data_IF_717645072930
#
_entry.id   IF_717645072930
#
_cell.length_a   1.000
_cell.length_b   1.000
_cell.length_c   1.000
_cell.angle_alpha   90.00
_cell.angle_beta   90.00
_cell.angle_gamma   90.00
#
_symmetry.space_group_name_H-M   'P 1'
#
loop_
_entity.id
_entity.type
_entity.pdbx_description
1 polymer ?
#
# COMPACT_ATOMS: atom_id res chain seq x y z
N UNK A 1 5.71 21.52 -1.94
CA UNK A 1 4.77 21.01 -3.12
C UNK A 1 4.77 19.54 -2.73
N UNK A 2 3.34 19.37 -2.83
CA UNK A 2 2.55 18.17 -2.34
C UNK A 2 2.22 17.00 -3.73
N UNK A 3 2.88 16.57 -4.29
CA UNK A 3 2.82 15.68 -5.70
C UNK A 3 1.27 14.87 -5.49
N UNK A 4 0.01 15.74 -6.27
CA UNK A 4 -1.24 15.55 -5.93
C UNK A 4 -1.52 14.28 -6.90
N UNK A 5 -0.88 12.75 -6.75
CA UNK A 5 -1.12 11.56 -7.69
C UNK A 5 -2.95 11.65 -7.07
N UNK A 6 -2.89 10.96 -7.85
CA UNK A 6 -4.28 10.29 -8.80
C UNK A 6 -4.39 8.87 -8.41
N UNK A 7 -4.93 7.99 -7.62
CA UNK A 7 -4.92 6.68 -6.85
C UNK A 7 -5.78 5.97 -7.36
N UNK A 8 -5.89 5.13 -8.26
CA UNK A 8 -6.79 3.99 -8.67
C UNK A 8 -6.32 2.71 -7.52
N UNK A 9 -6.77 2.47 -6.51
CA UNK A 9 -6.93 0.86 -5.41
C UNK A 9 -8.00 -0.29 -5.96
N UNK A 10 -7.55 -1.18 -6.20
CA UNK A 10 -7.98 -2.20 -6.49
C UNK A 10 -8.19 -3.77 -5.54
N UNK A 11 -9.29 -3.97 -4.83
CA UNK A 11 -9.50 -4.74 -4.13
C UNK A 11 -9.61 -6.32 -4.36
N UNK A 12 -8.36 -7.47 -4.57
CA UNK A 12 -9.37 -8.43 -5.14
C UNK A 12 -9.38 -9.39 -4.08
N UNK A 13 -8.64 -9.35 -3.28
CA UNK A 13 -9.18 -10.03 -1.83
C UNK A 13 -10.49 -10.51 -1.18
N UNK A 14 -11.11 -11.59 -1.05
CA UNK A 14 -12.19 -12.10 -0.77
C UNK A 14 -12.60 -11.91 0.50
N UNK A 15 -11.29 -11.03 1.52
CA UNK A 15 -12.00 -10.09 2.33
C UNK A 15 -11.94 -8.67 2.27
N UNK A 16 -13.48 -8.08 2.34
CA UNK A 16 -14.25 -6.55 1.97
C UNK A 16 -13.11 -5.41 2.57
N UNK A 17 -11.95 -6.03 3.54
CA UNK A 17 -11.53 -5.14 4.84
C UNK A 17 -11.31 -3.64 4.11
N UNK A 18 -10.70 -3.55 2.92
CA UNK A 18 -10.74 -2.28 2.06
C UNK A 18 -11.55 -1.39 1.96
N UNK A 19 -12.72 -2.79 1.39
CA UNK A 19 -14.42 -2.17 0.55
C UNK A 19 -15.03 -1.43 2.38
N UNK A 20 -14.71 -1.99 3.66
CA UNK A 20 -15.45 -1.99 4.78
C UNK A 20 -14.47 -0.23 5.35
N UNK A 21 -12.97 -0.27 5.20
CA UNK A 21 -12.21 1.10 5.22
C UNK A 21 -12.45 1.65 4.56
N UNK A 22 -12.95 1.78 3.02
CA UNK A 22 -13.38 2.90 2.23
C UNK A 22 -14.93 2.94 2.85
N UNK A 23 -15.68 2.56 3.02
CA UNK A 23 -17.31 2.47 3.24
C UNK A 23 -16.92 3.45 4.37
N UNK A 24 -16.77 2.93 5.47
CA UNK A 24 -16.28 4.12 6.90
C UNK A 24 -16.03 5.33 7.16
N UNK A 25 -14.68 5.16 5.98
CA UNK A 25 -14.16 6.47 5.72
C UNK A 25 -14.73 7.37 5.41
N UNK A 26 -15.70 7.18 4.45
CA UNK A 26 -16.51 8.28 3.19
C UNK A 26 -17.54 8.99 4.03
N UNK A 27 -18.12 7.42 5.47
CA UNK A 27 -18.99 7.95 6.37
C UNK A 27 -18.76 8.72 6.99
N UNK A 28 -17.33 8.65 7.53
CA UNK A 28 -16.62 9.54 8.55
C UNK A 28 -16.49 11.17 7.82
N UNK A 29 -15.85 11.07 6.56
CA UNK A 29 -15.85 12.22 6.02
C UNK A 29 -16.60 12.97 5.67
N UNK A 30 -17.93 12.65 5.22
CA UNK A 30 -19.76 13.27 5.07
C UNK A 30 -19.48 13.17 6.56
N UNK A 31 -19.63 12.67 7.20
CA UNK A 31 -20.14 13.54 9.10
C UNK A 31 -19.35 14.46 9.67
N UNK A 32 -17.91 14.70 9.09
CA UNK A 32 -17.17 15.46 9.35
C UNK A 32 -17.17 17.00 8.73
N UNK A 33 -17.45 16.64 7.49
CA UNK A 33 -17.90 17.49 6.64
C UNK A 33 -19.24 18.42 6.99
N UNK A 34 -20.07 17.39 7.11
CA UNK A 34 -21.32 18.19 7.92
C UNK A 34 -21.22 19.20 9.72
N UNK A 35 -20.31 18.41 10.43
CA UNK A 35 -20.14 18.73 11.50
C UNK A 35 -19.55 20.60 11.22
N UNK A 36 -18.56 20.63 10.52
CA UNK A 36 -17.76 21.92 10.35
C UNK A 36 -18.72 22.92 9.13
N UNK A 37 -19.20 22.12 7.88
CA UNK A 37 -20.61 23.23 7.76
C UNK A 37 -21.52 23.41 8.95
N UNK A 38 -22.01 23.08 9.69
CA UNK A 38 -23.16 23.04 10.85
C UNK A 38 -22.57 24.33 11.21
N UNK A 39 -20.96 24.00 12.02
CA UNK A 39 -20.06 24.79 12.80
C UNK A 39 -20.45 26.27 12.11
N UNK A 40 -19.99 26.86 10.93
CA UNK A 40 -19.91 27.77 9.82
C UNK A 40 -21.17 27.87 10.02
N UNK A 41 -22.35 27.70 10.01
CA UNK A 41 -23.77 28.16 9.99
C UNK A 41 -23.73 28.91 11.51
N UNK A 42 -23.64 28.00 12.35
CA UNK A 42 -23.64 28.23 13.75
C UNK A 42 -23.45 29.58 14.18
N UNK A 43 -22.34 29.64 13.94
CA UNK A 43 -21.38 31.23 13.83
C UNK A 43 -21.08 32.71 12.90
N UNK A 44 -21.96 32.07 11.81
CA UNK A 44 -21.75 33.65 10.42
C UNK A 44 -22.39 34.90 10.99
N UNK A 45 -23.35 34.40 12.03
CA UNK A 45 -24.17 35.82 12.90
C UNK A 45 -23.13 35.90 13.68
N UNK A 46 -22.04 35.55 13.96
CA UNK A 46 -20.65 36.26 15.56
C UNK A 46 -19.81 36.89 14.92
N UNK A 47 -19.53 38.15 14.70
CA UNK A 47 -18.69 39.20 14.06
C UNK A 47 -17.33 38.84 14.53
N UNK A 48 -17.02 37.96 15.48
CA UNK A 48 -15.58 37.26 15.93
C UNK A 48 -15.33 36.30 15.83
N UNK A 49 -15.80 35.45 14.71
CA UNK A 49 -15.69 34.18 14.41
C UNK A 49 -14.55 33.87 13.09
N UNK A 50 -13.02 34.43 13.66
CA UNK A 50 -12.31 34.67 12.47
C UNK A 50 -11.88 33.31 12.08
N UNK A 51 -12.09 32.12 12.64
CA UNK A 51 -12.01 30.72 11.91
C UNK A 51 -12.55 30.61 11.11
N UNK A 52 -13.53 30.78 10.14
CA UNK A 52 -14.72 30.38 8.69
C UNK A 52 -13.43 30.37 7.78
N UNK A 53 -12.32 30.91 7.79
CA UNK A 53 -11.75 30.76 6.49
C UNK A 53 -10.81 28.93 6.43
N UNK A 54 -10.26 28.96 7.89
CA UNK A 54 -9.57 27.63 8.10
C UNK A 54 -10.47 26.04 8.39
N UNK A 55 -11.94 26.71 8.72
CA UNK A 55 -12.75 25.75 8.27
C UNK A 55 -13.19 25.65 7.37
N UNK A 56 -12.99 26.33 6.27
CA UNK A 56 -13.45 26.08 4.98
C UNK A 56 -12.18 25.51 4.25
N UNK A 57 -11.02 25.87 4.47
CA UNK A 57 -9.71 24.98 4.29
C UNK A 57 -9.87 23.42 4.38
N UNK A 58 -10.58 23.30 5.81
CA UNK A 58 -10.59 21.89 6.35
C UNK A 58 -11.71 21.18 5.27
N UNK A 59 -12.71 21.76 5.21
CA UNK A 59 -13.73 20.98 4.06
C UNK A 59 -13.02 20.97 2.73
N UNK A 60 -12.44 21.69 2.43
CA UNK A 60 -11.83 21.64 1.12
C UNK A 60 -11.00 20.65 1.14
N UNK A 61 -10.20 20.50 1.99
CA UNK A 61 -8.98 19.25 2.06
C UNK A 61 -9.66 18.00 2.05
N UNK A 62 -11.05 17.81 2.60
CA UNK A 62 -11.56 17.04 2.92
C UNK A 62 -12.42 16.44 1.49
N UNK A 63 -12.38 17.57 0.58
CA UNK A 63 -13.78 17.14 -0.53
C UNK A 63 -12.72 17.02 -1.12
N UNK A 64 -11.11 17.49 -1.27
CA UNK A 64 -10.39 17.16 -2.62
C UNK A 64 -9.51 15.59 -2.27
N UNK A 65 -9.78 15.04 -1.42
CA UNK A 65 -9.30 14.08 -1.38
C UNK A 65 -10.43 13.05 -2.09
N UNK A 66 -10.62 12.85 -3.14
CA UNK A 66 -10.72 12.03 -4.60
C UNK A 66 -10.06 11.35 -5.25
N UNK A 67 -10.05 9.68 -5.64
CA UNK A 67 -11.03 8.83 -5.53
C UNK A 67 -10.62 7.80 -5.43
N UNK A 68 -10.78 6.46 -5.15
CA UNK A 68 -11.08 5.31 -5.60
C UNK A 68 -11.91 4.48 -5.46
N UNK A 69 -12.65 4.10 -6.52
CA UNK A 69 -14.23 3.26 -6.27
C UNK A 69 -13.78 2.19 -7.47
N UNK A 70 -13.50 1.27 -7.58
CA UNK A 70 -13.80 -0.37 -7.88
C UNK A 70 -13.83 -1.42 -6.96
N UNK A 71 -14.66 -2.18 -6.60
CA UNK A 71 -14.73 -3.16 -5.96
C UNK A 71 -15.38 -4.45 -6.55
N UNK A 72 -14.98 -5.57 -5.94
CA UNK A 72 -15.47 -6.71 -6.15
C UNK A 72 -15.59 -7.70 -7.07
N UNK A 73 -14.42 -7.64 -7.81
CA UNK A 73 -14.32 -8.84 -8.60
C UNK A 73 -12.89 -10.26 -7.56
N UNK A 74 -13.26 -11.15 -7.59
CA UNK A 74 -11.85 -12.35 -7.27
C UNK A 74 -10.90 -12.23 -8.09
N UNK A 75 -10.09 -12.54 -7.83
CA UNK A 75 -9.20 -12.47 -8.79
C UNK A 75 -8.94 -13.46 -10.25
N UNK A 76 -10.06 -14.47 -10.09
CA UNK A 76 -10.10 -15.20 -11.12
C UNK A 76 -11.29 -14.42 -12.03
N UNK A 77 -11.86 -13.52 -11.93
CA UNK A 77 -12.28 -12.86 -12.95
C UNK A 77 -12.21 -10.87 -12.94
N UNK A 78 -10.84 -11.02 -12.62
CA UNK A 78 -10.02 -9.39 -12.70
C UNK A 78 -9.72 -9.54 -14.06
N UNK A 79 -9.50 -8.44 -14.58
CA UNK A 79 -8.98 -8.29 -15.92
C UNK A 79 -8.55 -6.94 -15.74
N UNK A 80 -6.84 -6.75 -15.55
CA UNK A 80 -6.37 -6.15 -15.40
C UNK A 80 -6.37 -4.91 -16.70
N UNK A 81 -6.21 -5.86 -18.15
CA UNK A 81 -6.05 -4.90 -19.63
C UNK A 81 -7.40 -3.83 -19.10
N UNK A 82 -8.47 -4.34 -19.11
CA UNK A 82 -9.95 -3.47 -18.85
C UNK A 82 -9.42 -2.01 -18.33
N UNK A 83 -9.27 -2.83 -16.80
CA UNK A 83 -8.68 -1.44 -15.77
C UNK A 83 -7.80 -0.59 -16.26
N UNK A 84 -6.51 -1.07 -17.01
CA UNK A 84 -5.87 0.12 -17.67
C UNK A 84 -6.37 0.67 -18.83
N UNK A 85 -7.03 0.28 -19.41
CA UNK A 85 -8.05 1.05 -20.67
C UNK A 85 -8.75 1.47 -20.32
N UNK A 86 -9.57 1.82 -19.23
CA UNK A 86 -11.05 2.30 -18.49
C UNK A 86 -10.42 3.57 -17.84
N UNK A 87 -9.46 3.65 -17.23
CA UNK A 87 -9.66 4.24 -15.89
C UNK A 87 -7.99 4.87 -16.39
N UNK A 88 -7.63 5.20 -17.55
CA UNK A 88 -6.68 5.93 -17.89
C UNK A 88 -6.28 7.38 -17.33
N UNK A 89 -7.24 7.79 -16.37
CA UNK A 89 -6.97 9.24 -15.64
C UNK A 89 -6.70 9.36 -14.42
N UNK A 90 -5.98 7.92 -14.21
CA UNK A 90 -4.99 7.75 -12.63
C UNK A 90 -3.65 7.75 -12.85
N UNK A 91 -2.69 8.28 -12.11
CA UNK A 91 -1.66 8.39 -11.76
C UNK A 91 -0.67 7.16 -11.47
N UNK A 92 -1.61 6.30 -10.64
CA UNK A 92 -1.02 4.79 -10.17
C UNK A 92 -2.61 4.25 -10.08
N UNK A 93 -2.04 2.67 -9.90
CA UNK A 93 -3.01 1.85 -10.13
C UNK A 93 -2.45 0.95 -9.10
N UNK A 94 -2.78 0.74 -7.84
CA UNK A 94 -2.56 -0.14 -6.95
C UNK A 94 -3.95 -1.81 -6.75
N UNK A 95 -3.05 -2.21 -6.92
CA UNK A 95 -3.90 -3.46 -7.06
C UNK A 95 -3.64 -5.05 -5.44
N UNK A 96 -4.38 -4.66 -5.05
CA UNK A 96 -4.22 -5.74 -3.59
C UNK A 96 -4.79 -7.11 -3.94
N UNK A 97 -3.63 -8.08 -4.06
CA UNK A 97 -3.84 -9.71 -4.27
C UNK A 97 -4.31 -10.58 -3.42
N UNK A 98 -4.88 -11.44 -2.95
CA UNK A 98 -5.29 -12.19 -1.91
C UNK A 98 -4.08 -12.99 -1.83
N UNK A 99 -3.72 -13.61 -0.71
CA UNK A 99 -2.85 -14.29 -0.10
C UNK A 99 -2.71 -15.88 -1.09
N UNK A 100 -3.67 -16.44 -1.22
CA UNK A 100 -3.96 -17.71 -1.95
C UNK A 100 -4.05 -17.38 -3.57
N UNK A 101 -2.32 -17.45 -4.03
CA UNK A 101 -2.46 -17.40 -5.56
C UNK A 101 -2.11 -18.73 -6.24
N UNK A 102 -3.19 -19.33 -5.32
CA UNK A 102 -2.71 -20.80 -6.19
C UNK A 102 -4.11 -21.62 -6.37
N UNK A 103 -3.96 -22.78 -7.70
CA UNK A 103 -5.11 -23.16 -7.80
C UNK A 103 -5.90 -24.16 -6.84
N UNK A 104 -6.58 -25.42 -7.12
CA UNK A 104 -7.14 -26.06 -6.19
C UNK A 104 -6.02 -26.97 -6.69
N UNK A 105 -5.38 -27.38 -7.95
CA UNK A 105 -4.44 -28.30 -8.22
C UNK A 105 -3.06 -27.99 -7.80
N UNK A 106 -2.45 -26.99 -6.87
CA UNK A 106 -1.42 -26.21 -6.16
C UNK A 106 -0.53 -25.66 -7.73
N UNK A 107 -1.12 -24.82 -8.67
CA UNK A 107 -0.75 -24.53 -9.87
C UNK A 107 -1.01 -22.93 -9.43
N UNK A 108 -0.20 -21.92 -9.92
CA UNK A 108 0.15 -20.58 -10.05
C UNK A 108 -1.69 -20.16 -10.55
N UNK A 109 -2.42 -19.50 -9.81
CA UNK A 109 -3.51 -18.87 -11.12
C UNK A 109 -2.70 -17.90 -12.22
N UNK A 110 -3.11 -18.41 -13.47
CA UNK A 110 -3.05 -17.51 -14.34
C UNK A 110 -3.35 -16.08 -14.47
N UNK A 111 -4.08 -15.35 -13.73
CA UNK A 111 -4.65 -14.59 -13.50
C UNK A 111 -3.53 -13.77 -12.70
N UNK A 112 -2.79 -14.39 -11.54
CA UNK A 112 -2.14 -13.97 -10.86
C UNK A 112 -1.05 -13.45 -12.17
N UNK A 113 -0.50 -14.15 -12.55
CA UNK A 113 0.61 -14.17 -13.80
C UNK A 113 0.40 -12.63 -14.62
N UNK A 114 -0.96 -12.77 -15.10
CA UNK A 114 -1.00 -11.51 -15.68
C UNK A 114 -0.86 -10.36 -15.57
N UNK A 115 -1.58 -9.75 -13.71
CA UNK A 115 -1.60 -8.83 -13.50
C UNK A 115 0.22 -9.05 -13.25
N UNK A 116 0.90 -9.71 -12.12
CA UNK A 116 2.59 -9.71 -12.77
C UNK A 116 3.05 -9.09 -13.48
N UNK A 117 2.66 -9.67 -14.72
CA UNK A 117 3.64 -9.27 -16.14
C UNK A 117 3.12 -7.72 -16.52
N UNK A 118 2.26 -7.26 -16.26
CA UNK A 118 1.38 -6.06 -16.44
C UNK A 118 2.09 -4.98 -15.70
N UNK A 119 1.98 -5.33 -14.11
CA UNK A 119 2.93 -4.41 -13.45
C UNK A 119 3.91 -3.83 -13.45
N UNK A 120 4.40 -2.39 -13.15
CA UNK A 120 5.75 -1.47 -13.13
C UNK A 120 6.48 -2.36 -12.33
N UNK A 121 5.52 -2.14 -11.34
CA UNK A 121 5.89 -2.83 -10.04
C UNK A 121 5.27 -3.83 -8.95
N UNK A 122 6.00 -5.01 -8.45
CA UNK A 122 5.05 -5.38 -7.53
C UNK A 122 6.16 -5.86 -6.29
N UNK A 123 5.31 -5.84 -4.96
CA UNK A 123 6.03 -5.54 -3.66
C UNK A 123 5.47 -6.87 -2.75
N UNK A 124 6.06 -7.81 -2.26
CA UNK A 124 5.84 -9.23 -1.87
C UNK A 124 6.20 -8.86 0.04
N UNK A 125 4.77 -8.39 0.65
CA UNK A 125 5.31 -8.13 1.95
C UNK A 125 5.99 -9.80 2.87
N UNK A 126 6.65 -9.78 4.06
CA UNK A 126 7.12 -10.46 4.59
C UNK A 126 6.89 -9.91 6.24
N UNK A 127 7.05 -10.90 6.88
CA UNK A 127 6.66 -10.67 8.48
C UNK A 127 8.00 -11.24 8.71
N UNK A 128 9.21 -10.00 9.29
CA UNK A 128 10.52 -10.64 9.87
C UNK A 128 10.50 -11.87 11.34
N UNK A 129 10.42 -12.90 10.63
CA UNK A 129 9.83 -14.11 11.68
C UNK A 129 10.53 -15.38 10.96
N UNK A 130 11.02 -16.05 11.61
CA UNK A 130 12.04 -17.68 10.46
C UNK A 130 10.69 -18.64 10.14
N UNK A 131 9.28 -18.22 10.91
CA UNK A 131 8.09 -19.02 10.23
C UNK A 131 7.65 -18.57 9.02
N UNK A 132 7.40 -16.96 8.87
CA UNK A 132 7.06 -16.67 8.06
C UNK A 132 7.90 -16.18 6.65
N UNK A 133 8.96 -15.94 7.14
CA UNK A 133 10.00 -16.22 6.10
C UNK A 133 10.32 -17.68 5.38
N UNK A 134 9.40 -18.49 5.49
CA UNK A 134 9.64 -20.04 5.05
C UNK A 134 8.66 -20.12 3.68
N UNK A 135 8.05 -18.70 3.39
CA UNK A 135 7.11 -18.71 2.27
C UNK A 135 7.81 -17.57 1.40
N UNK A 136 9.04 -17.31 1.87
CA UNK A 136 9.73 -16.86 0.56
C UNK A 136 10.47 -17.37 -0.72
N UNK A 137 10.82 -18.29 -0.05
CA UNK A 137 11.61 -19.69 -1.31
C UNK A 137 10.07 -19.80 -2.43
N UNK A 138 8.97 -19.37 -2.04
CA UNK A 138 7.66 -19.87 -2.89
C UNK A 138 7.57 -18.68 -3.95
N UNK A 139 7.97 -17.62 -3.79
CA UNK A 139 8.47 -16.65 -4.23
C UNK A 139 9.33 -16.36 -4.87
N UNK A 140 10.39 -17.05 -4.76
CA UNK A 140 11.44 -17.16 -5.70
C UNK A 140 11.14 -17.85 -6.57
N UNK A 141 10.45 -19.13 -6.70
CA UNK A 141 10.37 -20.02 -7.11
C UNK A 141 9.03 -19.68 -8.35
N UNK A 142 7.90 -18.79 -7.96
CA UNK A 142 6.90 -18.07 -9.03
C UNK A 142 8.04 -17.18 -9.81
N UNK A 143 8.44 -16.19 -9.50
CA UNK A 143 9.46 -15.53 -10.63
C UNK A 143 10.37 -16.20 -11.37
N UNK A 144 11.34 -17.21 -11.11
CA UNK A 144 12.18 -18.20 -11.60
C UNK A 144 11.42 -18.25 -12.83
N UNK A 145 10.16 -18.98 -12.63
CA UNK A 145 9.31 -19.67 -13.36
C UNK A 145 8.87 -18.94 -14.66
N UNK A 146 8.25 -17.91 -13.96
CA UNK A 146 7.64 -16.19 -14.90
C UNK A 146 9.28 -16.04 -16.03
N UNK A 147 10.04 -15.83 -15.33
CA UNK A 147 10.68 -15.58 -16.10
C UNK A 147 11.58 -16.54 -17.36
N UNK A 148 11.76 -18.03 -16.68
CA UNK A 148 11.75 -18.62 -17.93
C UNK A 148 10.88 -18.83 -18.78
N UNK A 149 9.60 -18.56 -18.31
CA UNK A 149 8.54 -18.75 -19.54
C UNK A 149 8.51 -17.53 -20.71
N UNK A 150 9.16 -16.04 -20.08
CA UNK A 150 8.78 -15.18 -20.88
C UNK A 150 10.14 -15.18 -21.89
N UNK A 151 11.04 -15.73 -21.65
CA UNK A 151 12.67 -15.69 -21.95
C UNK A 151 12.51 -17.31 -23.31
N UNK A 152 11.67 -17.89 -22.79
CA UNK A 152 11.64 -19.02 -23.63
C UNK A 152 10.19 -18.50 -24.79
N UNK A 153 9.80 -17.60 -24.66
CA UNK A 153 9.01 -17.32 -25.77
C UNK A 153 9.36 -15.45 -26.89
N UNK A 154 10.97 -15.40 -26.47
CA UNK A 154 11.59 -14.09 -26.86
C UNK A 154 11.20 -13.07 -25.82
N UNK A 155 10.92 -12.90 -24.68
CA UNK A 155 10.34 -11.63 -24.23
C UNK A 155 11.04 -11.23 -22.87
N UNK A 156 11.11 -10.40 -22.10
CA UNK A 156 11.71 -9.80 -20.52
C UNK A 156 10.18 -9.88 -19.80
N UNK A 157 10.73 -9.88 -18.52
CA UNK A 157 9.65 -9.98 -17.56
C UNK A 157 10.47 -8.26 -17.17
N UNK A 158 9.23 -7.39 -18.06
CA UNK A 158 9.83 -6.20 -17.26
C UNK A 158 9.62 -5.48 -15.95
N UNK A 159 8.85 -6.29 -15.40
CA UNK A 159 8.14 -5.82 -13.92
C UNK A 159 9.07 -5.74 -13.20
N UNK A 160 9.33 -5.12 -12.38
CA UNK A 160 10.11 -4.54 -10.74
C UNK A 160 9.87 -5.50 -9.65
N UNK A 161 10.44 -6.54 -9.44
CA UNK A 161 10.21 -7.11 -7.69
C UNK A 161 10.84 -6.95 -6.83
N UNK A 162 9.97 -6.21 -5.64
CA UNK A 162 10.81 -6.05 -4.72
C UNK A 162 9.95 -7.08 -3.11
N UNK A 163 10.64 -7.41 -2.49
CA UNK A 163 10.19 -7.79 -0.85
C UNK A 163 9.68 -6.50 0.34
N UNK A 164 9.21 -6.63 1.06
CA UNK A 164 8.90 -5.17 1.74
C UNK A 164 9.14 -6.36 3.45
N UNK A 165 9.96 -6.02 4.04
CA UNK A 165 10.29 -6.80 5.32
C UNK A 165 9.60 -6.09 6.58
N UNK A 166 9.23 -6.59 6.72
CA UNK A 166 7.86 -6.48 8.38
C UNK A 166 8.77 -6.61 9.75
N UNK A 167 9.01 -5.82 10.58
CA UNK A 167 9.82 -6.07 11.60
C UNK A 167 8.97 -5.76 13.04
N UNK A 168 8.52 -7.07 14.24
CA UNK A 168 7.94 -5.94 14.96
C UNK A 168 8.46 -4.78 16.10
N UNK A 169 7.80 -3.80 16.19
CA UNK A 169 8.60 -2.80 17.01
C UNK A 169 9.13 -3.22 17.90
N UNK A 170 8.49 -4.38 19.16
CA UNK A 170 8.70 -4.75 20.54
C UNK A 170 10.34 -5.79 20.34
N UNK A 171 10.70 -6.33 19.21
CA UNK A 171 11.64 -7.35 19.11
C UNK A 171 12.72 -6.32 18.70
N UNK A 172 13.13 -5.10 18.16
CA UNK A 172 13.86 -4.20 17.43
C UNK A 172 14.08 -2.86 18.20
N UNK A 173 13.88 -2.08 19.02
CA UNK A 173 14.35 -1.12 19.57
C UNK A 173 16.17 -0.98 20.45
N UNK A 174 16.41 0.04 20.23
CA UNK A 174 17.59 1.06 20.28
C UNK A 174 18.73 0.22 19.14
N UNK A 175 19.94 0.31 19.76
CA UNK A 175 20.82 0.11 18.40
C UNK A 175 21.34 -1.25 17.96
N UNK A 176 21.33 -2.16 18.96
CA UNK A 176 20.74 -3.82 19.02
C UNK A 176 20.00 -4.21 17.76
N UNK A 177 18.42 -3.53 18.12
CA UNK A 177 17.13 -3.27 17.33
C UNK A 177 17.53 -3.51 15.82
N UNK A 178 18.40 -1.99 15.59
CA UNK A 178 18.99 -1.36 14.06
C UNK A 178 19.84 -2.64 13.29
N UNK A 179 21.06 -2.86 14.01
CA UNK A 179 21.41 -3.88 13.67
C UNK A 179 21.10 -5.50 13.27
N UNK A 180 19.89 -5.54 13.98
CA UNK A 180 18.95 -7.14 14.26
C UNK A 180 18.56 -6.44 12.25
N UNK A 181 17.89 -5.58 11.91
CA UNK A 181 17.50 -5.28 10.89
C UNK A 181 18.29 -5.23 9.72
N UNK A 182 19.41 -4.69 9.70
CA UNK A 182 20.55 -4.71 8.42
C UNK A 182 20.51 -6.64 8.44
N UNK A 183 21.22 -6.98 9.35
CA UNK A 183 21.47 -8.35 9.47
C UNK A 183 20.07 -9.32 8.65
N UNK A 184 19.31 -9.09 8.99
CA UNK A 184 17.89 -9.81 8.55
C UNK A 184 18.01 -9.43 7.19
N UNK A 185 18.00 -8.09 6.81
CA UNK A 185 17.75 -7.49 5.38
C UNK A 185 19.28 -8.15 4.74
N UNK A 186 20.01 -7.84 5.13
CA UNK A 186 21.28 -8.63 4.20
C UNK A 186 21.25 -10.00 3.99
N UNK A 187 21.02 -10.91 5.07
CA UNK A 187 20.53 -12.47 5.08
C UNK A 187 19.09 -12.43 4.02
N UNK A 188 18.49 -12.15 3.93
CA UNK A 188 17.07 -12.18 3.61
C UNK A 188 17.59 -11.80 1.74
N UNK A 189 18.39 -10.83 1.47
CA UNK A 189 18.80 -10.32 0.03
C UNK A 189 20.18 -11.44 -0.43
N UNK A 190 21.10 -11.91 0.34
CA UNK A 190 21.56 -13.01 -0.04
C UNK A 190 21.25 -14.58 -0.39
N UNK A 191 19.89 -14.60 0.29
CA UNK A 191 19.14 -16.00 -0.28
C UNK A 191 18.01 -15.30 -1.24
N UNK A 192 17.71 -14.48 -1.40
CA UNK A 192 16.49 -13.85 -2.49
C UNK A 192 16.92 -12.87 -3.45
N UNK A 193 17.77 -12.04 -3.44
CA UNK A 193 18.01 -11.18 -4.26
C UNK A 193 18.10 -10.87 -5.88
N UNK A 194 18.53 -12.20 -6.33
CA UNK A 194 18.24 -12.62 -7.65
C UNK A 194 16.70 -12.66 -8.08
N UNK A 195 15.66 -12.56 -7.37
CA UNK A 195 14.51 -13.28 -7.26
C UNK A 195 13.31 -11.95 -7.24
N UNK A 196 13.64 -11.60 -5.81
CA UNK A 196 12.84 -10.57 -5.13
C UNK A 196 13.31 -9.98 -3.94
N UNK A 197 14.49 -8.62 -4.23
CA UNK A 197 15.49 -8.11 -3.57
C UNK A 197 14.31 -7.31 -2.23
N UNK A 198 15.24 -7.70 -1.30
CA UNK A 198 13.91 -6.58 -0.20
C UNK A 198 14.29 -5.27 -0.28
N UNK A 199 13.36 -4.33 -0.17
CA UNK A 199 13.23 -2.42 -0.14
C UNK A 199 14.35 -2.83 1.26
N UNK A 200 15.37 -1.63 1.60
CA UNK A 200 16.54 -1.03 1.94
C UNK A 200 15.54 -0.73 3.78
N UNK A 201 14.40 0.04 2.85
CA UNK A 201 13.44 0.95 3.60
C UNK A 201 12.59 -0.36 4.32
N UNK A 202 12.60 -1.20 5.96
CA UNK A 202 11.84 -2.13 5.88
C UNK A 202 10.39 -1.51 6.84
N UNK A 203 9.34 -1.97 6.66
CA UNK A 203 8.05 -1.68 7.52
C UNK A 203 8.29 -2.01 9.15
N UNK A 204 8.23 -1.02 9.67
CA UNK A 204 8.04 -1.41 11.15
C UNK A 204 6.91 -1.64 11.82
N UNK A 205 6.30 -2.29 12.19
CA UNK A 205 4.62 -2.57 12.40
C UNK A 205 4.26 -2.26 13.85
N UNK A 206 3.92 -1.39 14.30
CA UNK A 206 3.00 -0.31 15.60
C UNK A 206 1.78 -0.70 15.95
N UNK A 207 1.46 -0.45 16.92
CA UNK A 207 0.21 -0.71 17.73
C UNK A 207 -0.56 0.43 17.15
N UNK A 208 -0.19 1.76 16.26
CA UNK A 208 -0.62 3.03 15.87
C UNK A 208 -1.52 1.96 14.26
N UNK A 209 -0.97 1.72 13.71
CA UNK A 209 -1.71 0.66 12.38
C UNK A 209 -2.78 -0.24 12.89
N UNK A 210 -3.51 -0.84 13.39
CA UNK A 210 -4.37 -1.39 14.01
C UNK A 210 -5.53 -0.56 14.60
N UNK A 211 -5.13 0.37 15.23
CA UNK A 211 -5.68 1.36 16.01
C UNK A 211 -6.43 3.03 14.85
N UNK A 212 -5.39 2.77 13.88
CA UNK A 212 -6.08 3.98 12.45
C UNK A 212 -6.84 2.78 11.92
N UNK A 213 -6.41 1.46 11.45
CA UNK A 213 -7.35 0.66 10.75
C UNK A 213 -8.70 0.73 11.26
N UNK A 214 -9.06 0.47 12.93
CA UNK A 214 -10.34 0.21 13.46
C UNK A 214 -10.80 1.99 13.47
N UNK A 215 -10.41 3.05 13.13
CA UNK A 215 -11.06 4.51 12.70
C UNK A 215 -11.40 4.71 11.35
N UNK A 216 -10.58 3.41 10.53
CA UNK A 216 -11.06 3.93 9.05
C UNK A 216 -9.85 4.77 8.72
N UNK A 217 -9.33 5.18 9.63
CA UNK A 217 -7.81 6.08 8.88
C UNK A 217 -6.20 5.42 8.85
N UNK A 218 -5.38 6.45 7.97
CA UNK A 218 -4.32 6.16 7.97
C UNK A 218 -3.53 6.63 9.10
N UNK A 219 -2.22 6.73 9.18
CA UNK A 219 -1.19 6.83 10.12
C UNK A 219 -1.03 8.68 9.83
N UNK A 220 -1.30 9.68 8.23
CA UNK A 220 -0.95 10.37 8.25
C UNK A 220 -2.28 11.57 8.56
N UNK A 221 -3.30 10.98 9.52
CA UNK A 221 -4.24 11.66 9.99
C UNK A 221 -4.04 12.17 11.42
N UNK A 222 -3.19 11.13 11.99
CA UNK A 222 -2.76 11.65 13.72
C UNK A 222 -1.83 12.64 13.09
N UNK A 223 -1.19 13.04 14.88
CA UNK A 223 -0.43 13.93 14.95
C UNK A 223 -0.18 13.56 16.44
N UNK A 224 0.25 12.53 16.69
CA UNK A 224 1.11 12.37 18.04
C UNK A 224 2.57 11.27 17.43
N UNK A 225 3.43 11.74 18.43
CA UNK A 225 4.66 11.66 18.28
C UNK A 225 5.03 9.75 17.53
N UNK A 226 4.16 8.82 18.01
CA UNK A 226 4.29 7.61 17.58
C UNK A 226 3.42 7.77 16.40
N UNK A 227 2.77 8.38 15.48
CA UNK A 227 2.16 8.51 14.40
C UNK A 227 3.53 9.71 13.42
N UNK A 228 4.09 10.26 13.86
CA UNK A 228 5.36 10.65 13.25
C UNK A 228 6.45 10.21 13.15
N UNK A 229 6.64 9.30 13.99
CA UNK A 229 7.53 8.06 13.55
C UNK A 229 7.16 6.99 12.77
N UNK A 230 6.51 6.99 12.54
CA UNK A 230 5.57 5.69 11.64
C UNK A 230 5.50 6.52 10.24
N UNK A 231 5.32 8.22 10.36
CA UNK A 231 5.17 8.35 8.67
C UNK A 231 6.32 8.69 8.65
N UNK A 232 7.47 8.86 9.11
CA UNK A 232 8.83 9.11 8.25
C UNK A 232 9.18 7.81 7.72
N UNK A 233 9.17 6.56 8.47
CA UNK A 233 8.97 5.18 8.25
C UNK A 233 8.53 5.09 6.77
N UNK A 234 7.16 5.22 6.89
CA UNK A 234 6.49 5.10 5.73
C UNK A 234 6.90 5.99 4.56
N UNK A 235 7.37 7.15 4.65
CA UNK A 235 8.08 7.58 3.66
C UNK A 235 9.31 7.41 3.24
N UNK A 236 10.25 7.09 4.08
CA UNK A 236 11.11 6.18 3.42
C UNK A 236 10.79 4.59 2.25
N UNK A 237 9.74 4.21 2.88
CA UNK A 237 9.29 2.93 1.88
C UNK A 237 8.88 3.71 0.41
N UNK A 238 7.52 4.98 0.73
CA UNK A 238 7.29 5.58 -0.55
C UNK A 238 8.44 5.80 -1.53
N UNK A 239 9.38 6.42 -1.04
CA UNK A 239 10.49 7.54 -1.47
C UNK A 239 11.53 6.10 -2.40
N UNK A 240 11.87 5.03 -1.43
CA UNK A 240 12.16 3.92 -2.26
C UNK A 240 11.38 3.49 -3.11
N UNK A 241 10.10 3.47 -3.13
CA UNK A 241 8.88 2.76 -4.54
C UNK A 241 9.04 4.02 -5.35
N UNK A 242 9.07 5.06 -5.49
CA UNK A 242 9.18 6.21 -6.42
C UNK A 242 10.56 5.97 -7.34
N UNK A 243 11.90 5.54 -6.60
CA UNK A 243 13.13 5.70 -7.22
C UNK A 243 12.65 4.00 -7.98
N UNK A 244 12.55 3.49 -7.16
CA UNK A 244 12.43 1.91 -8.00
C UNK A 244 11.56 2.29 -9.35
N UNK A 245 10.94 2.92 -9.49
CA UNK A 245 9.70 3.51 -10.95
C UNK A 245 10.56 4.87 -11.41
N UNK A 246 11.69 4.75 -11.32
CA UNK A 246 12.09 6.33 -11.48
C UNK A 246 11.15 7.24 -11.38
N UNK A 247 10.90 7.61 -10.54
CA UNK A 247 9.67 9.02 -10.45
C UNK A 247 10.61 9.70 -9.56
N UNK A 248 10.55 10.73 -10.13
CA UNK A 248 11.26 12.02 -9.38
C UNK A 248 10.79 12.99 -8.80
N UNK A 249 10.64 13.04 -7.32
CA UNK A 249 9.59 13.73 -6.63
C UNK A 249 10.46 14.99 -6.50
#
# INVERSE_FOLDING_TARGET
MQLGFSILYVDLDPIRAADDFYVQRQEMKDKAIKTLTDLITINTDNENFKNIPHLNQKIKNLTMSAKLKVYGSAIASFNIDNVQNTHTEFDFILVDIPANIYTSTDEIKPEFLEILKKSDLAIFPFKADAQELKTAPYIGRVVKELKAGMESKGKSLDTIIRSLISFESSKYKGAKGISRIEETLTDFHFAYGETHPPLLAPMVYRAIYPNMLAQAKSIFSSNSAESDIAKAEFKAIADQIFAELNINN
#
